data_IF_091755041101
#
_entry.id   IF_091755041101
#
_cell.length_a   1.000
_cell.length_b   1.000
_cell.length_c   1.000
_cell.angle_alpha   90.00
_cell.angle_beta   90.00
_cell.angle_gamma   90.00
#
_symmetry.space_group_name_H-M   'P 1'
#
loop_
_entity.id
_entity.type
_entity.pdbx_description
1 polymer ?
#
# COMPACT_ATOMS: atom_id res chain seq x y z
N UNK A 1 27.04 -19.89 16.28
CA UNK A 1 25.45 -19.87 16.44
C UNK A 1 24.58 -19.39 16.85
N UNK A 2 23.74 -19.18 15.68
CA UNK A 2 22.67 -17.56 15.72
C UNK A 2 21.61 -17.75 16.97
N UNK A 3 21.40 -17.36 17.99
CA UNK A 3 20.87 -16.95 19.03
C UNK A 3 19.68 -17.16 18.25
N UNK A 4 18.64 -18.02 18.70
CA UNK A 4 17.13 -18.21 18.62
C UNK A 4 16.57 -17.42 19.25
N UNK A 5 15.83 -16.21 19.28
CA UNK A 5 15.15 -15.45 19.61
C UNK A 5 13.46 -15.25 19.25
N UNK A 6 12.77 -14.99 20.25
CA UNK A 6 11.36 -15.16 19.95
C UNK A 6 11.10 -13.58 19.43
N UNK A 7 10.53 -13.22 18.37
CA UNK A 7 10.42 -11.90 17.74
C UNK A 7 8.80 -11.69 17.37
N UNK A 8 8.24 -10.83 18.07
CA UNK A 8 7.16 -10.38 18.02
C UNK A 8 6.53 -9.44 16.44
N UNK A 9 6.31 -10.02 15.45
CA UNK A 9 6.05 -9.05 14.13
C UNK A 9 4.31 -8.49 14.88
N UNK A 10 4.30 -7.20 14.20
CA UNK A 10 3.55 -6.27 15.20
C UNK A 10 2.72 -5.73 13.79
N UNK A 11 1.49 -5.80 13.24
CA UNK A 11 0.92 -5.14 12.15
C UNK A 11 -0.33 -4.00 12.86
N UNK A 12 -0.11 -2.80 12.99
CA UNK A 12 -1.42 -1.42 13.62
C UNK A 12 -1.72 -1.38 12.35
N UNK A 13 -2.75 -2.33 12.37
CA UNK A 13 -4.05 -2.11 11.27
C UNK A 13 -4.87 -0.91 11.03
N UNK A 14 -5.53 -0.71 10.27
CA UNK A 14 -6.94 0.70 10.83
C UNK A 14 -8.06 0.19 11.65
N UNK A 15 -8.07 -1.30 11.83
CA UNK A 15 -9.42 -1.40 12.77
C UNK A 15 -8.78 -2.81 13.88
N UNK A 16 -7.83 -3.70 13.51
CA UNK A 16 -7.52 -4.59 14.33
C UNK A 16 -6.02 -4.52 14.18
N UNK A 17 -4.97 -4.71 15.88
CA UNK A 17 -3.91 -4.94 15.69
C UNK A 17 -3.74 -6.33 16.06
N UNK A 18 -2.66 -7.02 15.24
CA UNK A 18 -2.50 -7.96 14.97
C UNK A 18 -0.70 -8.60 15.42
N UNK A 19 -0.19 -9.63 16.47
CA UNK A 19 0.51 -10.20 16.80
C UNK A 19 1.06 -11.16 15.85
N UNK A 20 2.51 -11.33 15.75
CA UNK A 20 2.45 -12.87 15.11
C UNK A 20 3.74 -12.96 15.53
N UNK A 21 4.40 -14.08 16.89
CA UNK A 21 5.26 -14.42 17.69
C UNK A 21 6.15 -15.25 16.61
N UNK A 22 7.36 -15.19 16.50
CA UNK A 22 7.88 -16.17 15.73
C UNK A 22 9.30 -16.44 16.25
N UNK A 23 9.94 -18.08 16.31
CA UNK A 23 11.36 -18.24 16.39
C UNK A 23 12.12 -18.44 15.25
N UNK A 24 12.78 -17.39 15.48
CA UNK A 24 13.82 -16.63 14.71
C UNK A 24 14.78 -18.21 13.98
N UNK A 25 15.35 -18.76 15.03
CA UNK A 25 16.06 -20.17 14.62
C UNK A 25 15.40 -21.06 13.39
N UNK A 26 14.50 -21.48 13.83
CA UNK A 26 13.46 -22.28 13.19
C UNK A 26 12.61 -21.89 12.04
N UNK A 27 12.45 -20.26 12.25
CA UNK A 27 11.33 -19.57 11.34
C UNK A 27 9.22 -20.61 11.63
N UNK A 28 9.56 -20.62 12.81
CA UNK A 28 7.84 -21.16 13.21
C UNK A 28 7.14 -20.07 13.58
N UNK A 29 6.46 -20.30 13.14
CA UNK A 29 4.66 -19.43 13.99
C UNK A 29 4.86 -20.42 15.75
N UNK A 30 5.23 -19.49 16.44
CA UNK A 30 4.81 -19.41 18.11
C UNK A 30 3.27 -19.64 18.61
N UNK A 31 2.72 -18.14 18.55
CA UNK A 31 1.74 -17.45 18.89
C UNK A 31 1.57 -16.42 18.01
N UNK A 32 -0.04 -16.22 17.84
CA UNK A 32 -0.57 -14.92 17.33
C UNK A 32 -1.15 -14.43 18.51
N UNK A 33 -1.16 -13.13 18.34
CA UNK A 33 -2.26 -12.36 19.24
C UNK A 33 -3.43 -11.01 18.67
N UNK A 34 -4.25 -10.79 19.19
CA UNK A 34 -5.08 -9.91 17.91
C UNK A 34 -5.83 -8.89 19.05
N UNK A 35 -5.65 -7.32 19.17
CA UNK A 35 -6.59 -6.74 19.42
C UNK A 35 -7.13 -5.32 19.01
N UNK A 36 -8.06 -5.21 19.13
CA UNK A 36 -8.69 -3.68 18.33
C UNK A 36 -8.19 -2.43 18.16
N UNK A 37 -7.49 -1.46 17.01
CA UNK A 37 -6.49 -0.55 17.48
C UNK A 37 -7.07 0.47 17.91
N UNK A 38 -6.30 1.26 18.75
CA UNK A 38 -6.68 2.30 19.69
C UNK A 38 -6.63 3.35 19.38
N UNK A 39 -7.11 3.52 17.92
CA UNK A 39 -6.61 5.07 16.87
C UNK A 39 -7.52 6.08 17.63
N UNK A 40 -7.98 5.75 18.83
CA UNK A 40 -9.22 7.00 19.59
C UNK A 40 -8.68 7.26 20.78
N UNK A 41 -7.30 6.54 21.11
CA UNK A 41 -6.46 6.92 22.07
C UNK A 41 -4.76 7.24 21.98
N UNK A 42 -4.34 5.65 22.50
CA UNK A 42 -2.86 5.53 21.65
C UNK A 42 -2.55 4.15 21.88
N UNK A 43 -2.30 3.91 20.59
CA UNK A 43 -2.07 2.84 19.15
C UNK A 43 -1.07 2.19 20.20
N UNK A 44 -0.42 2.73 21.22
CA UNK A 44 0.93 1.82 22.03
C UNK A 44 0.18 0.48 22.71
N UNK A 45 -1.58 1.12 23.28
CA UNK A 45 -2.15 0.25 24.19
C UNK A 45 -2.73 -0.85 23.57
N UNK A 46 -3.37 -0.97 22.30
CA UNK A 46 -3.74 -1.77 21.16
C UNK A 46 -2.51 -2.79 20.65
N UNK A 47 -1.32 -1.63 20.21
CA UNK A 47 0.09 -2.49 20.11
C UNK A 47 0.57 -3.87 21.64
N UNK A 48 0.39 -3.07 23.02
CA UNK A 48 0.72 -3.89 23.82
C UNK A 48 -0.30 -5.01 24.25
N UNK A 49 -1.39 -4.84 24.31
CA UNK A 49 -2.59 -5.58 24.28
C UNK A 49 -2.54 -6.86 23.50
N UNK A 50 -2.13 -6.83 21.63
CA UNK A 50 -1.97 -7.41 20.76
C UNK A 50 -0.67 -8.62 20.89
N UNK A 51 0.38 -7.55 21.51
CA UNK A 51 1.51 -8.59 22.27
C UNK A 51 0.98 -9.39 23.04
N UNK A 52 0.73 -8.98 24.20
CA UNK A 52 0.11 -9.42 25.62
C UNK A 52 -0.85 -10.94 25.05
N UNK A 53 -1.54 -10.74 24.43
CA UNK A 53 -2.46 -11.83 23.89
C UNK A 53 -1.91 -12.65 23.19
N UNK A 54 -0.43 -13.06 22.63
CA UNK A 54 0.60 -14.19 22.15
C UNK A 54 0.51 -14.88 23.55
N UNK A 55 0.75 -14.52 24.66
CA UNK A 55 0.37 -15.03 25.82
C UNK A 55 2.61 -15.37 26.46
N UNK A 56 2.68 -15.14 25.67
CA UNK A 56 4.62 -15.14 25.76
C UNK A 56 5.10 -13.51 25.82
N UNK A 57 6.60 -13.32 26.39
CA UNK A 57 7.17 -12.07 26.16
C UNK A 57 8.16 -12.48 25.19
N UNK A 58 8.29 -11.59 23.88
CA UNK A 58 9.12 -11.52 22.83
C UNK A 58 10.74 -10.75 23.88
N UNK A 59 11.75 -11.10 23.12
CA UNK A 59 12.97 -10.69 23.00
C UNK A 59 12.92 -9.56 22.27
N UNK A 60 12.29 -8.94 21.60
CA UNK A 60 12.20 -7.74 20.44
C UNK A 60 10.62 -7.82 19.99
N UNK A 61 10.67 -6.68 19.66
CA UNK A 61 9.35 -5.99 18.60
C UNK A 61 9.20 -5.22 17.07
N UNK A 62 8.96 -6.17 16.45
CA UNK A 62 9.05 -5.17 14.53
C UNK A 62 7.20 -5.08 14.41
N UNK A 63 6.89 -3.67 13.79
CA UNK A 63 6.09 -2.73 14.13
C UNK A 63 5.68 -2.64 12.37
N UNK A 64 5.00 -3.00 11.44
CA UNK A 64 4.35 -2.35 10.28
C UNK A 64 3.19 -1.18 11.28
N UNK A 65 2.61 -0.09 10.33
CA UNK A 65 1.47 -0.13 10.61
C UNK A 65 0.40 1.11 9.26
N UNK A 66 -0.63 0.68 9.18
CA UNK A 66 -1.46 1.75 8.32
C UNK A 66 -2.15 1.90 8.79
N UNK A 67 -2.01 2.31 10.72
CA UNK A 67 -3.51 3.42 11.35
C UNK A 67 -2.92 4.82 10.95
N UNK A 68 -3.81 5.55 10.65
CA UNK A 68 -3.77 6.67 10.32
C UNK A 68 -4.03 7.15 8.80
N UNK A 69 -4.47 5.83 7.95
CA UNK A 69 -4.67 5.88 6.78
C UNK A 69 -3.61 6.62 5.78
N UNK A 70 -3.86 5.92 4.45
CA UNK A 70 -2.63 6.25 3.35
C UNK A 70 -2.41 7.13 2.96
N UNK A 71 -1.03 7.09 2.73
CA UNK A 71 -0.40 8.28 2.30
C UNK A 71 -0.97 9.32 0.82
N UNK A 72 -1.11 10.39 1.61
CA UNK A 72 -1.54 11.64 0.52
C UNK A 72 -0.57 12.15 0.11
N UNK A 73 0.05 12.18 -1.48
CA UNK A 73 1.17 12.58 -2.16
C UNK A 73 0.83 13.70 -2.83
N UNK A 74 1.14 14.99 -2.71
CA UNK A 74 0.81 16.11 -3.69
C UNK A 74 2.36 15.72 -4.72
N UNK A 75 2.20 15.93 -5.97
CA UNK A 75 3.40 16.18 -6.79
C UNK A 75 3.19 17.45 -7.59
N UNK A 76 4.16 18.51 -7.38
CA UNK A 76 4.35 19.38 -8.17
C UNK A 76 6.02 19.49 -8.99
N UNK A 77 5.56 19.38 -10.35
CA UNK A 77 6.75 19.37 -11.84
C UNK A 77 7.06 20.63 -12.15
N UNK A 78 7.80 21.24 -13.34
CA UNK A 78 8.27 21.59 -14.12
C UNK A 78 7.07 21.48 -15.03
N UNK A 79 7.05 20.20 -16.05
CA UNK A 79 6.10 20.03 -17.36
C UNK A 79 4.73 19.05 -16.63
N UNK A 80 3.94 18.97 -17.18
CA UNK A 80 3.10 18.33 -16.78
C UNK A 80 3.11 16.92 -17.37
N UNK A 81 3.64 16.65 -18.51
CA UNK A 81 3.44 15.31 -19.31
C UNK A 81 5.17 14.67 -19.14
N UNK A 82 5.90 15.39 -18.70
CA UNK A 82 7.22 14.90 -18.17
C UNK A 82 7.02 14.69 -17.12
N UNK A 83 7.61 15.63 -16.68
CA UNK A 83 8.43 15.34 -14.73
C UNK A 83 7.22 15.35 -13.81
N UNK A 84 6.17 15.93 -14.02
CA UNK A 84 5.00 15.76 -12.97
C UNK A 84 4.44 14.62 -13.33
N UNK A 85 4.33 14.01 -14.36
CA UNK A 85 4.05 12.42 -14.78
C UNK A 85 4.75 11.77 -14.43
N UNK A 86 6.16 11.95 -14.20
CA UNK A 86 7.33 11.40 -13.85
C UNK A 86 7.15 10.98 -12.28
N UNK A 87 6.86 12.15 -11.46
CA UNK A 87 6.52 12.17 -10.21
C UNK A 87 5.34 11.61 -9.82
N UNK A 88 4.32 11.75 -10.57
CA UNK A 88 3.12 11.13 -10.29
C UNK A 88 3.30 9.50 -10.25
N UNK A 89 4.06 8.96 -11.18
CA UNK A 89 4.63 7.35 -11.22
C UNK A 89 5.33 6.88 -10.00
N UNK A 90 6.10 8.21 -9.67
CA UNK A 90 7.04 7.51 -8.73
C UNK A 90 5.70 7.61 -7.60
N UNK A 91 4.87 8.43 -6.91
CA UNK A 91 3.82 8.41 -6.08
C UNK A 91 3.11 7.03 -5.62
N UNK A 92 2.28 6.53 -6.90
CA UNK A 92 1.88 5.65 -7.19
C UNK A 92 2.79 4.24 -7.05
N UNK A 93 4.18 4.06 -7.57
CA UNK A 93 5.06 3.17 -7.28
C UNK A 93 5.28 3.42 -5.56
N UNK A 94 5.11 4.52 -5.03
CA UNK A 94 5.47 4.65 -3.78
C UNK A 94 3.89 4.14 -2.40
N UNK A 95 2.78 3.63 -3.65
CA UNK A 95 2.01 2.97 -2.78
C UNK A 95 0.94 4.20 -2.29
N UNK A 96 1.56 5.75 -2.55
CA UNK A 96 0.66 6.71 -2.49
C UNK A 96 -0.66 7.36 -3.29
N UNK A 97 -2.21 8.07 -2.58
CA UNK A 97 -2.70 7.94 -3.20
C UNK A 97 -2.21 9.78 -3.66
N UNK A 98 -1.98 10.15 -5.03
CA UNK A 98 -1.47 10.81 -5.60
C UNK A 98 -3.03 11.84 -5.39
N UNK A 99 -3.10 12.85 -4.44
CA UNK A 99 -3.83 13.68 -4.15
C UNK A 99 -4.12 15.09 -5.26
N UNK A 100 -2.71 15.80 -5.39
CA UNK A 100 -2.78 16.52 -6.33
C UNK A 100 -1.40 16.60 -7.17
N UNK A 101 -1.53 17.29 -8.37
CA UNK A 101 -0.59 17.41 -9.22
C UNK A 101 -0.67 18.74 -9.86
N UNK A 102 0.53 19.48 -9.91
CA UNK A 102 0.87 20.81 -10.45
C UNK A 102 2.06 20.64 -11.11
N UNK A 103 2.00 21.43 -12.38
CA UNK A 103 3.00 21.85 -13.40
C UNK A 103 3.57 22.79 -13.65
N UNK A 104 4.52 23.34 -13.76
CA UNK A 104 4.69 24.88 -14.14
C UNK A 104 5.19 25.61 -12.96
N UNK A 105 5.59 27.07 -12.88
CA UNK A 105 5.80 27.92 -11.82
C UNK A 105 4.42 27.55 -10.61
N UNK A 106 4.69 27.84 -9.50
CA UNK A 106 3.35 27.56 -8.72
C UNK A 106 3.28 29.17 -8.10
N UNK A 107 2.06 29.63 -8.54
CA UNK A 107 1.47 30.92 -8.57
C UNK A 107 0.57 30.69 -6.92
N UNK A 108 -0.17 31.97 -6.62
CA UNK A 108 -0.91 32.38 -5.50
C UNK A 108 -2.10 31.00 -5.75
N UNK A 109 -2.77 30.40 -6.72
CA UNK A 109 -3.90 30.30 -6.92
C UNK A 109 -3.25 28.30 -6.46
N UNK A 110 -2.30 28.46 -7.34
CA UNK A 110 -1.74 26.47 -6.99
C UNK A 110 -1.64 26.46 -5.82
N UNK A 111 -0.77 27.51 -4.73
CA UNK A 111 -0.41 27.27 -3.77
C UNK A 111 -2.17 26.72 -2.54
N UNK A 112 -2.85 27.78 -3.17
CA UNK A 112 -4.19 27.73 -2.42
C UNK A 112 -4.69 26.28 -2.80
N UNK A 113 -4.83 25.56 -3.97
CA UNK A 113 -4.81 24.45 -4.17
C UNK A 113 -4.18 23.23 -3.49
N UNK A 114 -3.40 23.32 -3.54
CA UNK A 114 -2.40 22.20 -2.97
C UNK A 114 -2.42 22.11 -1.36
N UNK A 115 -2.86 23.00 -0.62
CA UNK A 115 -3.08 23.36 0.46
C UNK A 115 -4.24 22.81 0.95
N UNK A 116 -5.83 22.67 0.06
CA UNK A 116 -7.02 22.40 -0.04
C UNK A 116 -6.73 20.98 -0.33
N UNK A 117 -5.73 20.25 -1.24
CA UNK A 117 -5.87 19.31 -1.33
C UNK A 117 -5.12 18.00 0.21
N UNK A 118 -4.61 19.54 0.99
CA UNK A 118 -4.32 18.59 2.29
C UNK A 118 -3.34 17.12 1.86
N UNK A 119 -2.16 16.95 1.45
CA UNK A 119 -1.51 16.10 1.42
C UNK A 119 -0.55 15.78 2.57
N UNK A 120 0.11 14.51 2.84
CA UNK A 120 0.89 14.30 3.90
C UNK A 120 2.32 14.63 3.30
N UNK A 121 2.79 14.45 2.28
CA UNK A 121 3.54 14.71 1.70
C UNK A 121 4.05 15.41 0.07
N UNK A 122 4.82 16.24 0.13
CA UNK A 122 4.81 16.96 -1.36
C UNK A 122 6.00 16.41 -1.60
N UNK A 123 5.65 16.17 -3.17
CA UNK A 123 7.09 15.55 -3.61
C UNK A 123 7.21 16.42 -5.04
N UNK A 124 8.63 17.78 -4.62
CA UNK A 124 8.68 18.69 -5.23
C UNK A 124 9.78 18.02 -6.54
N UNK A 125 9.57 17.91 -7.78
CA UNK A 125 10.23 17.38 -9.15
C UNK A 125 10.58 18.76 -10.10
N UNK A 126 11.41 18.51 -11.01
CA UNK A 126 11.63 19.36 -12.34
C UNK A 126 13.11 19.24 -12.90
N UNK A 127 12.97 19.72 -14.13
CA UNK A 127 14.37 20.02 -14.90
C UNK A 127 14.83 18.22 -14.57
N UNK A 128 15.46 18.55 -15.69
CA UNK A 128 16.74 17.06 -15.72
C UNK A 128 18.10 17.44 -14.80
N UNK A 129 19.00 17.19 -14.86
CA UNK A 129 20.19 17.42 -14.01
C UNK A 129 21.17 18.13 -15.21
N UNK A 130 21.54 19.44 -15.33
CA UNK A 130 21.83 20.14 -16.57
C UNK A 130 21.17 20.66 -17.25
N UNK A 131 19.67 20.49 -16.82
CA UNK A 131 18.63 21.55 -17.26
C UNK A 131 18.19 22.55 -16.46
N UNK A 132 16.53 22.41 -16.69
CA UNK A 132 16.26 23.94 -16.13
C UNK A 132 15.90 23.71 -14.56
N UNK A 133 16.72 25.38 -14.19
CA UNK A 133 16.94 25.00 -12.76
C UNK A 133 15.41 26.31 -12.42
N UNK A 134 14.77 26.93 -12.99
CA UNK A 134 14.14 28.10 -12.67
C UNK A 134 12.99 27.65 -11.79
N UNK A 135 12.10 26.90 -12.65
CA UNK A 135 10.81 26.34 -12.36
C UNK A 135 10.99 26.25 -10.74
N UNK A 136 11.94 24.88 -10.89
CA UNK A 136 11.78 24.28 -9.46
C UNK A 136 12.45 25.11 -8.40
N UNK A 137 13.85 25.92 -8.84
CA UNK A 137 13.71 27.28 -7.75
C UNK A 137 12.50 27.90 -6.74
N UNK A 138 11.77 28.79 -8.22
CA UNK A 138 10.96 29.10 -7.66
C UNK A 138 9.83 28.46 -6.68
N UNK A 139 9.27 27.58 -7.09
CA UNK A 139 8.38 26.91 -6.14
C UNK A 139 9.06 26.21 -5.07
N UNK A 140 10.13 25.81 -4.54
CA UNK A 140 10.84 26.00 -3.53
C UNK A 140 10.88 27.76 -2.76
N UNK A 141 11.22 28.19 -3.56
CA UNK A 141 11.39 29.65 -2.64
C UNK A 141 9.81 30.17 -2.36
N UNK A 142 8.52 29.54 -3.32
CA UNK A 142 7.32 29.81 -2.79
C UNK A 142 6.96 29.16 -1.94
N UNK A 143 7.18 27.90 -1.55
CA UNK A 143 7.02 26.89 -0.11
C UNK A 143 7.72 27.20 0.89
N UNK A 144 8.81 28.01 0.67
CA UNK A 144 9.80 28.78 1.95
C UNK A 144 9.38 30.31 2.46
N UNK A 145 9.02 30.78 1.54
CA UNK A 145 8.32 31.53 1.71
C UNK A 145 6.69 31.73 2.58
N UNK A 146 5.76 30.96 2.12
CA UNK A 146 4.84 30.58 2.70
C UNK A 146 5.03 29.70 3.74
N UNK A 147 6.01 29.38 4.38
CA UNK A 147 6.18 28.58 5.51
C UNK A 147 5.71 27.31 5.56
N UNK A 148 5.94 26.71 4.54
CA UNK A 148 5.11 25.17 4.27
C UNK A 148 5.39 24.54 5.69
N UNK A 149 4.51 23.58 5.91
CA UNK A 149 4.58 22.85 7.22
C UNK A 149 4.39 20.86 6.76
N UNK A 150 3.93 21.22 5.79
CA UNK A 150 4.29 19.29 5.17
C UNK A 150 5.24 19.04 4.62
N UNK A 151 5.59 18.22 5.22
CA UNK A 151 7.08 17.60 4.46
C UNK A 151 7.38 17.49 3.02
N UNK A 152 8.62 17.76 2.62
CA UNK A 152 8.64 17.89 1.19
C UNK A 152 9.93 16.65 0.93
N UNK A 153 9.75 16.41 -0.25
CA UNK A 153 10.60 15.61 -0.89
C UNK A 153 11.57 16.20 -2.22
N UNK A 154 12.79 16.90 -2.08
CA UNK A 154 13.55 17.58 -3.17
C UNK A 154 14.01 16.89 -4.12
N UNK A 155 13.43 16.20 -5.19
CA UNK A 155 13.78 15.18 -5.99
C UNK A 155 13.98 15.72 -7.65
N UNK A 156 14.27 16.82 -8.18
CA UNK A 156 14.34 17.38 -9.24
C UNK A 156 16.50 17.92 -9.26
N UNK A 157 16.47 18.97 -10.57
CA UNK A 157 17.76 18.99 -11.21
C UNK A 157 18.84 19.30 -10.09
N UNK A 158 19.82 18.42 -10.33
CA UNK A 158 20.97 17.98 -9.58
C UNK A 158 21.60 19.41 -9.00
N UNK A 159 21.87 19.95 -10.08
CA UNK A 159 22.21 21.70 -9.90
C UNK A 159 21.89 22.49 -8.96
N UNK A 160 21.14 22.81 -8.49
CA UNK A 160 20.51 23.35 -7.83
C UNK A 160 19.76 22.91 -6.21
N UNK A 161 19.92 21.37 -6.10
CA UNK A 161 19.44 20.36 -5.09
C UNK A 161 20.05 21.70 -3.72
N UNK A 162 20.90 21.64 -3.53
CA UNK A 162 21.72 21.65 -2.57
C UNK A 162 21.40 23.50 -1.66
N UNK A 163 21.46 24.39 -2.70
CA UNK A 163 20.57 25.23 -2.61
C UNK A 163 19.23 25.48 -2.16
N UNK A 164 18.31 24.56 -2.86
CA UNK A 164 17.61 24.44 -2.64
C UNK A 164 16.50 23.91 -1.15
N UNK A 165 17.44 22.49 -1.16
CA UNK A 165 17.37 22.17 0.63
C UNK A 165 17.37 23.06 1.23
N UNK A 166 18.71 23.70 1.58
CA UNK A 166 19.17 24.43 2.50
C UNK A 166 17.93 26.12 2.70
N UNK A 167 17.58 26.53 1.36
CA UNK A 167 16.38 27.48 1.78
C UNK A 167 15.49 26.79 2.51
N UNK A 168 14.58 25.42 2.24
CA UNK A 168 13.04 24.89 2.37
C UNK A 168 13.40 24.87 4.07
N UNK A 169 14.66 23.73 4.32
CA UNK A 169 15.37 24.23 5.86
C UNK A 169 15.36 25.18 7.02
N UNK A 170 16.35 25.76 6.11
CA UNK A 170 16.23 27.67 6.58
C UNK A 170 14.48 28.17 6.61
N UNK A 171 13.97 28.00 6.23
CA UNK A 171 12.41 28.59 6.11
C UNK A 171 11.61 27.34 7.19
N UNK A 172 12.12 26.33 7.74
CA UNK A 172 11.41 25.46 8.92
C UNK A 172 10.64 24.50 7.83
N UNK A 173 10.96 24.47 6.81
CA UNK A 173 10.37 23.36 5.77
C UNK A 173 10.95 22.01 5.88
N UNK A 174 10.49 20.63 6.54
CA UNK A 174 10.68 19.72 6.73
C UNK A 174 11.25 19.30 5.44
N UNK A 175 12.57 18.98 4.95
CA UNK A 175 12.99 18.84 3.82
C UNK A 175 14.13 17.28 3.61
N UNK A 176 13.50 16.35 2.59
CA UNK A 176 14.85 15.67 2.34
C UNK A 176 15.23 15.58 0.51
N UNK A 177 16.21 16.18 0.39
CA UNK A 177 16.79 16.06 -1.37
C UNK A 177 17.16 14.78 -1.54
N UNK A 178 17.21 14.75 -2.57
CA UNK A 178 17.15 12.94 -2.95
C UNK A 178 17.94 13.10 -4.49
N UNK A 179 18.52 11.78 -5.14
CA UNK A 179 18.39 12.25 -6.85
C UNK A 179 17.35 12.41 -7.66
N UNK A 180 17.42 12.91 -8.88
CA UNK A 180 16.30 13.32 -9.41
C UNK A 180 15.79 11.83 -10.03
N UNK A 181 14.66 12.43 -10.22
CA UNK A 181 13.01 11.53 -10.63
C UNK A 181 13.50 11.12 -12.33
N UNK A 182 13.90 12.50 -12.86
CA UNK A 182 14.00 12.34 -14.19
C UNK A 182 15.72 12.77 -14.45
N UNK A 183 17.03 12.27 -14.39
CA UNK A 183 18.45 12.89 -14.64
C UNK A 183 18.28 13.16 -15.79
N UNK A 184 17.68 12.37 -17.19
CA UNK A 184 18.13 12.97 -18.44
C UNK A 184 16.67 12.33 -19.29
N UNK A 185 16.31 13.30 -20.41
CA UNK A 185 15.33 12.94 -20.70
C UNK A 185 15.11 11.90 -21.71
N UNK A 186 14.09 11.17 -20.85
CA UNK A 186 13.36 9.98 -20.95
C UNK A 186 14.58 8.43 -20.11
N UNK A 187 14.91 9.38 -19.17
CA UNK A 187 15.76 8.18 -18.17
C UNK A 187 14.91 8.49 -16.62
N UNK A 188 14.17 7.39 -16.35
CA UNK A 188 13.29 7.71 -14.58
C UNK A 188 14.11 6.85 -14.07
N UNK A 189 14.78 7.64 -12.51
CA UNK A 189 15.35 6.71 -11.54
C UNK A 189 14.40 7.35 -10.25
N UNK A 190 13.04 6.52 -10.02
CA UNK A 190 12.14 6.39 -9.01
C UNK A 190 12.64 6.06 -8.05
N UNK A 191 13.82 5.62 -7.86
CA UNK A 191 14.19 4.72 -6.24
C UNK A 191 14.64 5.66 -5.03
N UNK A 192 15.26 6.53 -5.31
CA UNK A 192 15.61 7.70 -4.07
C UNK A 192 14.32 8.07 -3.80
N UNK A 193 13.70 8.62 -4.75
CA UNK A 193 12.63 9.58 -4.05
C UNK A 193 11.60 8.72 -3.53
N UNK A 194 11.21 7.74 -4.16
CA UNK A 194 10.13 6.36 -3.59
C UNK A 194 10.41 6.03 -2.05
N UNK A 195 11.75 5.79 -1.81
CA UNK A 195 12.39 5.98 -0.58
C UNK A 195 12.08 6.88 0.54
N UNK A 196 12.38 8.19 0.01
CA UNK A 196 12.34 8.96 0.71
C UNK A 196 10.88 9.91 1.05
N UNK A 197 10.08 9.36 0.08
CA UNK A 197 8.69 9.55 0.35
C UNK A 197 8.27 8.61 1.73
N UNK A 198 8.55 7.73 1.28
CA UNK A 198 8.27 6.07 2.29
C UNK A 198 8.85 6.71 3.32
N UNK A 199 10.21 7.22 4.09
CA UNK A 199 10.53 7.54 5.09
C UNK A 199 10.32 8.66 5.79
N UNK A 200 9.52 9.50 5.01
CA UNK A 200 9.08 11.04 5.62
C UNK A 200 7.65 10.41 5.95
N UNK A 201 6.68 9.76 5.23
CA UNK A 201 5.59 8.64 5.70
C UNK A 201 5.74 8.64 6.75
N UNK A 202 6.98 7.70 7.18
CA UNK A 202 7.15 6.66 7.96
C UNK A 202 7.19 7.77 9.33
N UNK A 203 7.88 8.47 9.63
CA UNK A 203 8.59 9.45 10.76
C UNK A 203 7.99 10.57 10.95
N UNK A 204 7.09 11.30 9.72
CA UNK A 204 6.16 12.47 10.00
C UNK A 204 4.73 12.15 9.84
N UNK A 205 3.94 11.02 9.60
CA UNK A 205 2.46 10.78 8.85
C UNK A 205 2.31 9.72 10.05
N UNK A 206 2.91 8.66 10.26
CA UNK A 206 2.80 7.48 10.91
C UNK A 206 3.08 7.92 12.16
N UNK A 207 4.37 8.48 12.58
CA UNK A 207 4.97 8.81 13.69
C UNK A 207 4.83 10.14 13.57
N UNK A 208 4.11 11.20 13.84
CA UNK A 208 3.19 12.42 13.67
C UNK A 208 2.03 12.55 13.53
N UNK A 209 1.43 11.53 13.29
CA UNK A 209 -0.28 11.83 13.36
C UNK A 209 -0.74 10.72 14.92
N UNK A 210 -1.28 12.30 15.32
CA UNK A 210 -1.35 11.75 16.60
C UNK A 210 -2.39 10.67 17.46
N UNK A 211 -1.11 8.89 17.07
CA UNK A 211 -1.16 7.90 16.88
C UNK A 211 -0.73 7.77 18.38
N UNK A 212 0.69 8.19 18.63
CA UNK A 212 1.01 7.94 20.09
C UNK A 212 1.40 9.00 20.73
N UNK A 213 1.10 9.18 22.10
CA UNK A 213 1.71 10.74 22.88
C UNK A 213 3.27 10.92 22.94
N UNK A 214 4.24 9.99 22.73
CA UNK A 214 5.49 9.88 22.69
C UNK A 214 6.49 8.88 21.54
N UNK A 215 7.96 9.10 21.71
CA UNK A 215 9.02 8.66 20.20
C UNK A 215 8.56 7.17 20.55
N UNK A 216 8.18 6.14 21.43
CA UNK A 216 8.32 4.79 21.56
C UNK A 216 7.58 4.51 19.59
N UNK A 217 6.10 4.61 19.67
CA UNK A 217 5.80 4.00 18.49
C UNK A 217 6.87 4.40 17.09
N UNK A 218 6.97 5.69 16.94
CA UNK A 218 8.09 5.74 16.01
C UNK A 218 9.29 5.24 15.63
N UNK A 219 10.00 5.20 17.03
CA UNK A 219 10.61 3.60 17.08
C UNK A 219 10.85 2.43 16.53
N UNK A 220 9.79 1.85 17.23
CA UNK A 220 8.92 0.80 16.98
C UNK A 220 8.94 0.19 15.43
N UNK A 221 8.40 1.35 14.45
CA UNK A 221 7.84 1.33 13.08
C UNK A 221 8.93 1.08 12.25
N UNK A 222 9.21 0.22 11.62
CA UNK A 222 10.22 -0.32 10.70
C UNK A 222 8.81 -0.45 9.25
N UNK A 223 7.93 -0.27 9.18
CA UNK A 223 7.57 -0.28 7.31
C UNK A 223 6.22 0.23 8.09
N UNK A 224 5.41 0.28 6.60
CA UNK A 224 4.10 0.33 6.25
C UNK A 224 3.81 -0.95 5.80
N UNK A 225 2.48 -0.94 6.44
CA UNK A 225 2.04 -2.34 6.72
C UNK A 225 1.74 -2.83 5.33
N UNK A 226 1.54 -2.15 3.93
CA UNK A 226 1.45 -2.88 2.88
C UNK A 226 3.27 -2.80 1.90
N UNK A 227 3.76 -2.00 2.55
CA UNK A 227 5.02 -2.62 1.83
C UNK A 227 5.84 -4.06 2.57
N UNK A 228 5.32 -4.10 4.00
CA UNK A 228 5.80 -5.40 4.93
C UNK A 228 5.40 -6.33 3.98
N UNK A 229 3.79 -6.44 3.91
CA UNK A 229 2.73 -7.27 2.88
C UNK A 229 3.51 -7.51 1.78
N UNK A 230 4.21 -6.90 1.24
CA UNK A 230 4.40 -6.90 -0.31
C UNK A 230 6.04 -7.85 -0.51
N UNK A 231 7.08 -7.39 0.75
CA UNK A 231 8.12 -7.96 1.15
C UNK A 231 8.23 -9.29 1.18
N UNK A 232 6.75 -9.51 1.86
CA UNK A 232 6.42 -11.03 2.14
C UNK A 232 5.90 -11.70 1.00
N UNK A 233 5.23 -11.04 -0.30
CA UNK A 233 4.96 -11.95 -1.17
C UNK A 233 6.12 -11.92 -2.57
N UNK A 234 6.78 -11.00 -2.31
CA UNK A 234 8.32 -10.94 -3.06
C UNK A 234 9.24 -12.14 -2.63
N UNK A 235 9.28 -12.34 -1.24
CA UNK A 235 9.74 -13.23 -0.79
C UNK A 235 9.49 -14.81 -0.75
N UNK A 236 8.21 -15.21 -0.92
CA UNK A 236 7.49 -15.96 -1.32
C UNK A 236 7.56 -16.24 -2.52
N UNK A 237 7.32 -15.91 -3.71
CA UNK A 237 7.58 -15.57 -4.87
C UNK A 237 9.27 -16.55 -5.42
N UNK A 238 9.98 -15.66 -4.82
CA UNK A 238 11.29 -15.79 -4.77
C UNK A 238 11.59 -17.48 -3.97
N UNK A 239 10.80 -17.96 -2.83
CA UNK A 239 11.16 -19.14 -2.59
C UNK A 239 10.44 -20.66 -3.51
N UNK A 240 8.73 -19.87 -4.36
CA UNK A 240 8.34 -20.80 -4.68
C UNK A 240 8.42 -21.09 -6.07
N UNK A 241 8.94 -19.65 -6.91
CA UNK A 241 9.25 -19.83 -8.02
C UNK A 241 8.09 -19.61 -8.92
N UNK A 242 7.22 -19.31 -8.49
CA UNK A 242 6.18 -18.94 -9.47
C UNK A 242 5.38 -17.74 -8.81
N UNK A 243 4.49 -17.23 -9.54
CA UNK A 243 3.69 -16.60 -9.96
C UNK A 243 2.83 -15.87 -9.06
N UNK A 244 2.78 -15.02 -8.25
CA UNK A 244 1.94 -14.76 -6.87
C UNK A 244 0.84 -13.79 -7.31
N UNK A 245 -0.43 -13.86 -6.57
CA UNK A 245 -1.07 -13.03 -6.44
C UNK A 245 -1.76 -13.50 -4.77
N UNK A 246 -1.94 -12.06 -4.31
CA UNK A 246 -2.84 -11.32 -3.02
C UNK A 246 -3.70 -10.48 -3.10
N UNK A 247 -4.76 -10.48 -2.44
CA UNK A 247 -5.95 -10.30 -1.94
C UNK A 247 -6.36 -10.01 -0.63
N UNK A 248 -5.60 -8.90 -0.27
CA UNK A 248 -6.46 -8.25 1.00
C UNK A 248 -7.56 -7.31 1.27
N UNK A 249 -8.02 -8.19 2.06
CA UNK A 249 -9.51 -7.50 2.21
C UNK A 249 -9.97 -6.72 3.44
N UNK A 250 -9.48 -5.38 3.39
CA UNK A 250 -9.60 -5.05 4.43
C UNK A 250 -11.09 -4.47 5.06
N UNK A 251 -10.88 -3.19 6.37
CA UNK A 251 -12.29 -2.66 6.90
C UNK A 251 -12.38 -1.20 5.63
N UNK A 252 -11.01 -0.57 5.52
CA UNK A 252 -11.21 0.53 4.12
C UNK A 252 -10.93 0.42 3.09
N UNK A 253 -10.01 -0.54 2.44
CA UNK A 253 -9.35 -0.83 1.55
C UNK A 253 -9.10 -2.42 0.89
N UNK A 254 -9.65 -2.66 -0.12
CA UNK A 254 -8.66 -3.78 -1.02
C UNK A 254 -7.15 -3.68 -1.52
N UNK A 255 -6.28 -4.53 -1.44
CA UNK A 255 -5.04 -4.33 -1.56
C UNK A 255 -5.06 -5.68 -2.28
N UNK A 256 -4.34 -5.54 -3.31
CA UNK A 256 -4.28 -6.23 -4.63
C UNK A 256 -2.87 -5.99 -4.57
N UNK A 257 -2.03 -7.42 -4.44
CA UNK A 257 -0.32 -7.87 -4.93
C UNK A 257 -0.31 -8.73 -5.54
N UNK A 258 0.72 -8.37 -6.79
CA UNK A 258 1.56 -9.11 -8.12
C UNK A 258 2.90 -9.33 -7.81
N UNK A 259 3.14 -10.65 -7.90
CA UNK A 259 4.88 -11.01 -7.92
C UNK A 259 4.59 -11.94 -9.73
N UNK A 260 4.83 -11.01 -10.47
CA UNK A 260 4.92 -12.08 -11.63
C UNK A 260 6.66 -12.09 -12.01
N UNK A 261 7.16 -13.71 -11.81
CA UNK A 261 8.61 -14.19 -11.68
C UNK A 261 9.13 -13.58 -13.05
N UNK A 262 10.08 -12.91 -13.67
CA UNK A 262 10.59 -13.01 -14.72
C UNK A 262 10.78 -13.93 -15.28
N UNK A 263 10.94 -14.40 -16.76
CA UNK A 263 11.77 -16.14 -17.50
C UNK A 263 13.13 -15.61 -17.10
N UNK A 264 13.79 -16.91 -17.04
CA UNK A 264 15.46 -16.61 -17.46
C UNK A 264 15.84 -15.82 -18.49
N UNK A 265 14.94 -16.46 -19.58
CA UNK A 265 15.00 -15.48 -21.05
C UNK A 265 14.96 -13.84 -20.83
N UNK A 266 14.18 -13.48 -20.49
CA UNK A 266 13.65 -11.97 -20.23
C UNK A 266 14.86 -11.46 -19.10
N UNK A 267 15.43 -12.21 -18.48
CA UNK A 267 16.39 -11.76 -17.42
C UNK A 267 17.77 -11.71 -18.13
N UNK A 268 17.71 -12.50 -19.21
CA UNK A 268 19.13 -12.13 -19.74
C UNK A 268 18.65 -10.63 -21.65
N UNK A 269 17.95 -10.50 -21.56
CA UNK A 269 17.25 -10.05 -22.25
C UNK A 269 17.13 -8.32 -22.54
N UNK A 270 17.02 -8.04 -21.52
CA UNK A 270 16.18 -6.68 -21.31
C UNK A 270 17.77 -5.48 -20.48
N UNK A 271 18.61 -4.95 -21.90
CA UNK A 271 19.11 -3.53 -21.04
C UNK A 271 18.03 -2.10 -21.20
N UNK A 272 17.64 -1.81 -20.19
CA UNK A 272 16.80 -0.05 -20.15
C UNK A 272 15.73 -0.52 -20.89
N UNK A 273 14.89 -0.93 -20.49
CA UNK A 273 13.36 -0.20 -20.16
C UNK A 273 13.55 1.01 -19.06
N UNK A 274 13.23 1.58 -19.33
CA UNK A 274 13.84 3.26 -18.43
C UNK A 274 12.72 2.86 -17.18
N UNK A 275 11.67 2.27 -17.24
CA UNK A 275 10.85 1.98 -15.87
C UNK A 275 10.88 0.25 -16.04
N UNK A 276 11.80 -0.31 -15.67
CA UNK A 276 11.63 -2.15 -15.89
C UNK A 276 10.48 -2.12 -15.31
N UNK A 277 9.51 -3.25 -16.02
CA UNK A 277 8.07 -3.70 -15.49
C UNK A 277 8.52 -4.25 -14.22
N UNK A 278 8.04 -3.23 -13.20
CA UNK A 278 8.42 -3.75 -11.25
C UNK A 278 7.54 -5.25 -11.61
N UNK A 279 8.58 -6.45 -11.69
CA UNK A 279 7.56 -7.41 -11.17
C UNK A 279 6.53 -7.74 -10.14
N UNK A 280 7.27 -7.26 -8.91
CA UNK A 280 6.03 -6.71 -8.01
C UNK A 280 5.47 -5.66 -8.21
N UNK A 281 4.39 -5.74 -8.45
CA UNK A 281 3.11 -4.54 -8.28
C UNK A 281 2.24 -4.64 -6.95
N UNK A 282 1.39 -3.24 -6.93
CA UNK A 282 0.37 -3.37 -5.74
C UNK A 282 -0.59 -2.24 -6.18
N UNK A 283 -2.10 -2.67 -5.82
CA UNK A 283 -2.53 -1.25 -6.33
C UNK A 283 -3.79 -1.48 -5.06
N UNK A 284 -4.18 -0.47 -4.31
CA UNK A 284 -4.73 0.12 -3.15
C UNK A 284 -6.31 0.60 -3.48
N UNK A 285 -7.23 -0.15 -3.59
CA UNK A 285 -8.54 0.32 -3.57
C UNK A 285 -9.46 1.00 -2.46
N UNK A 286 -8.79 2.23 -2.24
CA UNK A 286 -9.69 2.71 -1.01
C UNK A 286 -11.14 3.29 -1.40
N UNK A 287 -11.95 2.72 -2.03
CA UNK A 287 -13.28 2.78 -2.21
C UNK A 287 -13.99 1.69 -1.97
N UNK A 288 -13.10 0.18 -1.70
CA UNK A 288 -13.25 -1.17 -1.97
C UNK A 288 -12.94 -1.73 -0.10
N UNK A 289 -13.99 -1.29 0.28
CA UNK A 289 -13.45 -1.84 2.06
C UNK A 289 -14.67 -2.35 2.69
N UNK A 290 -14.32 -3.41 3.71
CA UNK A 290 -15.73 -4.03 3.87
C UNK A 290 -16.73 -3.14 5.10
N UNK A 291 -16.14 -1.78 5.63
CA UNK A 291 -16.85 -1.33 6.77
C UNK A 291 -16.77 0.05 6.25
N UNK A 292 -15.75 0.75 6.24
CA UNK A 292 -15.63 2.65 6.46
C UNK A 292 -15.85 2.47 4.45
N UNK A 293 -15.02 2.50 3.66
CA UNK A 293 -15.62 2.34 2.37
C UNK A 293 -16.41 1.19 1.58
N UNK A 294 -17.26 0.49 2.33
CA UNK A 294 -18.64 -0.15 1.92
C UNK A 294 -19.26 0.30 1.22
N UNK A 295 -19.75 1.61 1.09
CA UNK A 295 -20.56 2.06 0.35
C UNK A 295 -19.90 2.68 -1.47
N UNK A 296 -18.67 2.07 -1.08
CA UNK A 296 -17.80 2.60 -2.49
C UNK A 296 -17.75 1.02 -3.31
N UNK A 297 -18.19 -0.09 -2.17
CA UNK A 297 -18.22 -1.35 -3.29
C UNK A 297 -19.28 -1.28 -4.05
N UNK A 298 -20.36 -0.66 -3.42
CA UNK A 298 -21.62 -1.06 -4.13
C UNK A 298 -21.92 0.47 -5.36
N UNK A 299 -21.06 1.62 -4.97
CA UNK A 299 -20.68 2.22 -6.35
C UNK A 299 -20.04 1.78 -7.35
N UNK A 300 -18.94 0.85 -7.03
CA UNK A 300 -18.11 0.38 -7.96
C UNK A 300 -18.70 -0.59 -8.79
N UNK A 301 -19.65 -1.39 -8.12
CA UNK A 301 -20.52 -2.74 -8.37
C UNK A 301 -21.16 -2.16 -9.22
N UNK A 302 -22.32 -1.04 -9.21
CA UNK A 302 -23.00 -0.42 -10.09
C UNK A 302 -22.16 0.25 -11.57
N UNK A 303 -21.18 0.82 -11.20
CA UNK A 303 -20.49 1.52 -12.29
C UNK A 303 -20.10 -0.06 -13.41
N UNK A 304 -19.28 -0.82 -12.66
CA UNK A 304 -18.96 -2.10 -13.46
C UNK A 304 -20.05 -2.85 -13.93
N UNK A 305 -21.21 -2.82 -13.78
CA UNK A 305 -22.66 -3.33 -13.83
C UNK A 305 -22.29 -4.68 -13.43
N UNK A 306 -22.47 -4.89 -12.06
CA UNK A 306 -22.57 -6.31 -11.59
C UNK A 306 -23.28 -6.98 -10.75
N UNK A 307 -24.25 -5.81 -10.35
CA UNK A 307 -25.32 -6.31 -9.28
C UNK A 307 -26.44 -6.88 -10.68
N UNK A 308 -26.74 -7.69 -9.70
CA UNK A 308 -28.29 -8.20 -10.39
C UNK A 308 -29.60 -7.63 -9.99
N UNK A 309 -30.55 -7.51 -11.04
CA UNK A 309 -31.97 -6.56 -10.92
C UNK A 309 -32.48 -7.07 -9.09
N UNK A 310 -32.99 -5.90 -8.40
CA UNK A 310 -33.42 -5.90 -7.22
C UNK A 310 -32.66 -5.44 -6.39
N UNK A 311 -31.27 -6.22 -6.44
CA UNK A 311 -30.30 -6.37 -4.89
C UNK A 311 -29.66 -4.51 -4.53
N UNK A 312 -29.92 -4.27 -5.19
CA UNK A 312 -28.86 -2.43 -5.40
C UNK A 312 -29.25 -1.73 -3.47
N UNK A 313 -30.76 -1.68 -3.42
CA UNK A 313 -31.23 -0.95 -2.65
C UNK A 313 -31.09 -1.47 -1.37
N UNK A 314 -31.15 -2.72 -1.17
CA UNK A 314 -30.71 -3.81 -0.07
C UNK A 314 -29.35 -3.86 0.56
N UNK A 315 -28.29 -3.56 -0.77
CA UNK A 315 -26.76 -3.58 -0.81
C UNK A 315 -26.43 -1.88 -0.34
N UNK A 316 -26.87 -1.13 -0.54
CA UNK A 316 -26.48 -0.06 -0.13
C UNK A 316 -27.08 0.63 1.11
N UNK A 317 -28.00 -0.30 2.01
CA UNK A 317 -28.77 0.15 3.08
C UNK A 317 -27.55 -0.43 4.10
N UNK A 318 -27.18 -2.04 3.43
CA UNK A 318 -26.23 -3.33 4.80
C UNK A 318 -24.91 -2.31 4.67
N UNK A 319 -24.44 -1.75 3.37
CA UNK A 319 -23.10 -0.76 3.13
C UNK A 319 -23.09 0.43 3.96
N UNK A 320 -24.10 1.23 4.17
CA UNK A 320 -24.16 2.76 4.82
C UNK A 320 -24.30 1.93 6.50
N UNK A 321 -25.12 1.17 6.71
CA UNK A 321 -25.02 0.60 8.16
C UNK A 321 -23.40 0.22 8.99
N UNK A 322 -22.94 -0.47 7.74
CA UNK A 322 -21.24 -1.01 8.25
C UNK A 322 -20.37 0.47 8.17
N UNK A 323 -20.67 1.16 7.53
CA UNK A 323 -19.92 2.62 7.28
C UNK A 323 -20.04 3.23 8.69
N UNK A 324 -21.31 3.70 9.27
CA UNK A 324 -21.56 4.25 10.17
C UNK A 324 -21.50 3.39 11.43
N UNK A 325 -21.50 2.27 11.50
CA UNK A 325 -21.05 1.45 12.56
C UNK A 325 -19.96 0.65 12.67
N UNK A 326 -18.46 0.66 12.18
CA UNK A 326 -17.48 -0.13 11.41
C UNK A 326 -16.99 -0.99 12.60
N UNK A 327 -17.20 -0.82 13.89
CA UNK A 327 -16.96 -2.27 14.65
C UNK A 327 -18.55 -3.37 14.52
N UNK A 328 -19.49 -3.25 13.72
CA UNK A 328 -20.63 -3.96 13.43
C UNK A 328 -19.79 -5.70 12.83
N UNK A 329 -20.48 -6.90 13.32
CA UNK A 329 -19.67 -8.05 13.22
C UNK A 329 -21.51 -8.61 12.69
N UNK A 330 -21.60 -9.39 11.62
CA UNK A 330 -22.75 -9.78 11.30
C UNK A 330 -23.07 -11.14 11.62
N UNK A 331 -24.06 -10.84 12.97
CA UNK A 331 -24.90 -11.69 13.54
C UNK A 331 -26.01 -12.66 13.25
N UNK A 332 -26.78 -12.31 12.24
CA UNK A 332 -27.57 -12.97 11.49
C UNK A 332 -27.44 -13.32 10.14
N UNK A 333 -27.92 -14.72 9.39
CA UNK A 333 -28.30 -14.97 7.83
C UNK A 333 -28.24 -14.26 7.04
N UNK A 334 -29.14 -13.08 7.61
CA UNK A 334 -28.89 -11.56 6.12
C UNK A 334 -28.20 -10.98 6.22
N UNK A 335 -27.19 -10.49 6.90
CA UNK A 335 -26.34 -9.58 7.20
C UNK A 335 -25.17 -10.50 7.21
N UNK A 336 -24.63 -11.73 6.96
CA UNK A 336 -23.69 -12.85 7.16
C UNK A 336 -23.43 -12.69 5.39
N UNK A 337 -25.05 -12.71 4.97
CA UNK A 337 -25.17 -13.14 3.32
C UNK A 337 -24.66 -11.23 2.53
N UNK A 338 -25.07 -10.52 3.33
CA UNK A 338 -24.76 -8.80 3.01
C UNK A 338 -23.09 -8.86 2.88
N UNK A 339 -22.59 -9.32 4.06
CA UNK A 339 -21.12 -9.27 4.19
C UNK A 339 -20.12 -9.92 3.46
N UNK A 340 -20.89 -11.55 2.70
CA UNK A 340 -20.43 -12.43 1.45
C UNK A 340 -20.25 -11.06 0.24
N UNK A 341 -21.20 -11.08 0.15
CA UNK A 341 -21.94 -10.34 -1.30
C UNK A 341 -20.79 -8.84 -1.27
N UNK A 342 -20.49 -8.13 -0.11
CA UNK A 342 -20.03 -6.82 -0.57
C UNK A 342 -18.39 -6.97 -0.45
N UNK A 343 -17.97 -8.15 -0.47
CA UNK A 343 -16.61 -9.46 -0.23
C UNK A 343 -16.64 -9.89 -2.01
N UNK A 344 -17.19 -10.88 -2.04
CA UNK A 344 -17.22 -10.88 -3.55
C UNK A 344 -17.26 -9.55 -4.65
N UNK A 345 -18.27 -8.36 -3.97
CA UNK A 345 -18.05 -7.48 -5.36
C UNK A 345 -16.88 -6.52 -5.15
N UNK A 346 -15.99 -6.47 -3.77
CA UNK A 346 -14.60 -6.09 -3.97
C UNK A 346 -13.42 -6.81 -4.03
N UNK A 347 -13.52 -7.65 -3.92
CA UNK A 347 -12.17 -8.60 -4.75
C UNK A 347 -12.67 -8.31 -6.30
N UNK A 348 -13.87 -8.91 -6.83
CA UNK A 348 -14.43 -8.94 -8.16
C UNK A 348 -13.63 -7.42 -8.40
N UNK A 349 -14.09 -6.42 -8.65
CA UNK A 349 -13.69 -5.07 -8.73
C UNK A 349 -12.15 -4.81 -8.59
N UNK A 350 -11.59 -4.97 -7.49
CA UNK A 350 -9.77 -5.01 -7.13
C UNK A 350 -9.70 -5.84 -8.04
N UNK A 351 -9.57 -6.90 -8.60
CA UNK A 351 -8.83 -7.93 -9.33
C UNK A 351 -8.65 -7.26 -10.78
N UNK A 352 -10.10 -6.85 -11.14
CA UNK A 352 -10.51 -5.55 -12.66
C UNK A 352 -9.53 -4.63 -12.48
N UNK A 353 -9.63 -3.98 -11.53
CA UNK A 353 -8.34 -2.87 -11.62
C UNK A 353 -7.02 -3.13 -12.05
N UNK A 354 -6.62 -4.00 -11.28
CA UNK A 354 -5.28 -4.15 -10.78
C UNK A 354 -4.88 -5.16 -12.41
N UNK A 355 -5.86 -5.92 -12.70
CA UNK A 355 -5.07 -6.38 -13.90
C UNK A 355 -5.35 -5.70 -15.28
N UNK A 356 -6.61 -4.74 -15.49
CA UNK A 356 -6.37 -3.75 -16.31
C UNK A 356 -5.20 -2.63 -16.13
N UNK A 357 -5.47 -2.19 -15.26
CA UNK A 357 -4.54 -0.94 -15.17
C UNK A 357 -5.29 0.31 -14.78
N UNK A 358 -4.79 1.33 -14.96
CA UNK A 358 -5.58 2.98 -14.45
C UNK A 358 -5.37 3.59 -15.81
N UNK A 359 -5.90 4.43 -16.40
CA UNK A 359 -6.12 5.26 -17.35
C UNK A 359 -5.74 6.68 -16.93
N UNK A 360 -5.38 7.34 -17.17
CA UNK A 360 -4.64 8.36 -16.20
C UNK A 360 -5.61 9.91 -17.05
N UNK A 361 -6.43 9.71 -18.19
CA UNK A 361 -7.75 10.23 -18.39
C UNK A 361 -8.86 9.53 -18.55
N UNK A 362 -10.24 10.07 -18.35
CA UNK A 362 -11.64 9.30 -18.88
C UNK A 362 -11.11 8.56 -20.63
N UNK A 363 -11.42 7.58 -20.61
CA UNK A 363 -11.19 6.68 -22.19
C UNK A 363 -9.63 6.96 -22.74
N UNK A 364 -8.92 7.34 -21.80
CA UNK A 364 -6.98 7.06 -22.24
C UNK A 364 -7.03 5.67 -22.24
N UNK A 365 -5.83 5.90 -22.83
CA UNK A 365 -4.78 4.43 -22.68
C UNK A 365 -4.41 3.83 -21.46
N UNK A 366 -5.08 2.74 -21.29
CA UNK A 366 -4.70 1.95 -19.43
C UNK A 366 -3.50 1.77 -19.60
N UNK A 367 -2.62 2.07 -18.67
CA UNK A 367 -1.17 1.18 -18.23
C UNK A 367 -1.27 0.85 -16.75
N UNK A 368 0.00 -0.15 -16.44
CA UNK A 368 0.21 -1.04 -15.61
C UNK A 368 -0.70 -1.96 -15.06
N UNK A 369 -1.41 -2.27 -16.23
CA UNK A 369 -2.27 -3.61 -16.41
C UNK A 369 -1.52 -4.39 -16.31
N UNK A 370 -1.78 -5.85 -15.43
CA UNK A 370 -0.99 -6.98 -15.29
C UNK A 370 -1.55 -8.39 -15.75
N UNK A 371 -0.50 -8.97 -16.43
CA UNK A 371 -1.43 -9.98 -17.26
C UNK A 371 -1.10 -11.15 -16.36
N UNK A 372 -2.14 -11.71 -15.01
CA UNK A 372 -2.12 -12.52 -14.26
C UNK A 372 -2.89 -14.12 -14.65
N UNK A 373 -2.80 -14.30 -15.90
CA UNK A 373 -2.84 -15.87 -16.19
C UNK A 373 -2.11 -16.86 -15.60
N UNK A 374 -0.92 -16.80 -15.90
CA UNK A 374 0.00 -17.82 -15.95
C UNK A 374 0.59 -17.63 -13.52
N UNK A 375 -0.20 -16.84 -12.80
CA UNK A 375 -0.39 -17.36 -11.74
C UNK A 375 -1.02 -18.20 -11.39
N UNK A 376 -0.10 -18.94 -10.56
CA UNK A 376 0.15 -20.21 -9.95
C UNK A 376 -0.51 -20.18 -8.33
N UNK A 377 -0.70 -19.25 -7.94
CA UNK A 377 -1.11 -18.94 -6.19
C UNK A 377 -1.55 -17.73 -6.21
N UNK A 378 -2.71 -18.05 -5.67
CA UNK A 378 -3.47 -17.37 -4.92
C UNK A 378 -4.08 -17.11 -3.82
N UNK A 379 -3.56 -15.77 -2.65
CA UNK A 379 -3.91 -15.96 -1.05
C UNK A 379 -4.77 -14.78 -1.13
N UNK A 380 -5.59 -15.51 -0.22
CA UNK A 380 -6.40 -15.19 0.47
C UNK A 380 -5.92 -14.09 1.76
N UNK A 381 -6.40 -12.85 1.93
CA UNK A 381 -5.93 -12.15 3.49
C UNK A 381 -6.96 -11.39 3.87
N UNK A 382 -6.75 -10.44 5.06
CA UNK A 382 -7.72 -9.70 5.56
C UNK A 382 -8.78 -10.40 6.26
N UNK A 383 -9.69 -9.52 7.03
CA UNK A 383 -10.81 -9.84 7.75
C UNK A 383 -11.84 -10.76 7.76
N UNK A 384 -12.56 -10.63 6.10
CA UNK A 384 -13.75 -11.24 5.79
C UNK A 384 -13.27 -12.80 5.64
N UNK A 385 -12.10 -12.86 5.08
CA UNK A 385 -11.82 -14.25 4.69
C UNK A 385 -10.89 -15.28 5.35
N UNK A 386 -10.15 -14.37 6.72
CA UNK A 386 -9.63 -14.93 8.01
C UNK A 386 -10.70 -15.97 8.45
N UNK A 387 -11.81 -14.94 8.73
CA UNK A 387 -12.27 -15.26 10.08
C UNK A 387 -14.07 -16.54 9.50
N UNK A 388 -14.09 -16.18 8.08
CA UNK A 388 -15.16 -17.00 7.52
C UNK A 388 -15.02 -18.64 7.41
N UNK A 389 -16.14 -19.18 7.34
CA UNK A 389 -15.70 -20.73 7.42
C UNK A 389 -14.78 -20.93 5.91
N UNK A 390 -13.95 -21.88 5.71
CA UNK A 390 -13.06 -22.27 4.14
C UNK A 390 -14.17 -21.66 2.95
N UNK A 391 -15.11 -22.33 2.92
CA UNK A 391 -16.41 -22.80 1.80
C UNK A 391 -16.66 -20.99 1.59
N UNK A 392 -16.96 -20.11 2.71
CA UNK A 392 -16.89 -19.28 1.92
C UNK A 392 -15.80 -18.13 1.70
N UNK A 393 -15.00 -18.56 2.44
CA UNK A 393 -13.97 -17.42 1.75
C UNK A 393 -13.49 -18.28 0.25
N UNK A 394 -13.45 -19.16 0.17
CA UNK A 394 -13.17 -19.99 -1.47
C UNK A 394 -14.27 -18.91 -2.31
N UNK A 395 -15.71 -18.72 -2.13
CA UNK A 395 -16.56 -18.31 -2.87
C UNK A 395 -16.34 -16.95 -2.98
N UNK A 396 -15.83 -15.75 -2.07
CA UNK A 396 -15.25 -15.11 -1.80
C UNK A 396 -14.24 -14.59 -2.94
N UNK A 397 -13.25 -15.49 -2.86
CA UNK A 397 -12.25 -15.36 -3.97
C UNK A 397 -12.17 -15.95 -5.04
N UNK A 398 -13.38 -16.87 -5.55
CA UNK A 398 -13.65 -17.62 -6.41
C UNK A 398 -14.89 -16.55 -7.47
N UNK A 399 -15.39 -15.76 -6.71
CA UNK A 399 -16.42 -15.18 -7.30
C UNK A 399 -15.76 -13.84 -8.23
N UNK A 400 -14.33 -13.25 -7.90
CA UNK A 400 -13.38 -12.60 -8.65
C UNK A 400 -12.44 -12.83 -9.94
N UNK A 401 -12.12 -14.13 -9.50
CA UNK A 401 -11.40 -15.28 -10.17
C UNK A 401 -12.45 -15.72 -11.14
N UNK A 402 -13.23 -16.51 -11.24
CA UNK A 402 -14.24 -16.77 -12.02
C UNK A 402 -14.74 -15.29 -13.19
N UNK A 403 -14.53 -14.29 -12.56
CA UNK A 403 -14.82 -13.36 -13.55
C UNK A 403 -14.56 -12.51 -14.77
N UNK A 404 -14.53 -13.87 -15.72
CA UNK A 404 -14.11 -13.23 -16.99
C UNK A 404 -14.83 -12.52 -18.24
N UNK A 405 -15.59 -11.69 -17.51
CA UNK A 405 -16.44 -11.01 -18.33
C UNK A 405 -15.46 -9.70 -18.36
N UNK A 406 -15.33 -9.36 -19.09
CA UNK A 406 -14.77 -8.22 -20.17
C UNK A 406 -13.15 -8.30 -20.20
N UNK A 407 -12.66 -9.74 -20.26
CA UNK A 407 -11.50 -10.16 -21.33
C UNK A 407 -10.09 -9.61 -20.08
N UNK A 408 -10.43 -9.66 -19.06
CA UNK A 408 -9.06 -9.41 -17.91
C UNK A 408 -8.44 -9.85 -18.04
N UNK A 409 -7.04 -10.60 -18.30
CA UNK A 409 -5.84 -11.46 -17.96
C UNK A 409 -5.84 -12.11 -16.47
N UNK A 410 -7.37 -12.98 -16.12
CA UNK A 410 -6.76 -13.19 -14.48
C UNK A 410 -6.34 -14.31 -14.58
N UNK A 411 -6.14 -15.12 -13.36
CA UNK A 411 -5.40 -16.26 -13.02
C UNK A 411 -6.18 -17.56 -13.78
N UNK A 412 -6.25 -18.53 -14.68
CA UNK A 412 -6.72 -19.74 -15.27
C UNK A 412 -6.76 -21.07 -14.48
N UNK A 413 -5.57 -21.15 -13.61
CA UNK A 413 -6.18 -22.43 -12.86
C UNK A 413 -4.61 -21.96 -11.84
N UNK A 414 -5.13 -21.02 -10.76
CA UNK A 414 -4.55 -20.80 -9.39
C UNK A 414 -4.68 -21.86 -8.36
N UNK A 415 -3.56 -22.44 -7.52
CA UNK A 415 -3.81 -22.81 -6.58
C UNK A 415 -4.97 -21.82 -5.40
N UNK A 416 -5.83 -21.86 -4.66
CA UNK A 416 -6.34 -20.79 -3.74
C UNK A 416 -5.96 -21.18 -2.40
N UNK A 417 -5.10 -20.34 -1.44
CA UNK A 417 -4.97 -20.49 -0.15
C UNK A 417 -5.51 -19.84 0.69
N UNK A 418 -5.78 -19.20 1.94
CA UNK A 418 -6.12 -18.02 2.68
C UNK A 418 -4.82 -18.08 4.20
N UNK A 419 -4.58 -16.97 3.71
CA UNK A 419 -3.44 -16.35 5.13
C UNK A 419 -4.21 -16.32 6.68
N UNK A 420 -4.40 -17.49 6.97
CA UNK A 420 -5.56 -17.38 8.17
C UNK A 420 -4.41 -17.04 9.25
N UNK A 421 -3.39 -17.03 9.28
CA UNK A 421 -2.47 -16.16 10.34
C UNK A 421 -1.99 -15.16 10.37
N UNK A 422 -2.70 -14.47 8.88
CA UNK A 422 -1.72 -12.96 8.55
C UNK A 422 -0.39 -12.95 8.79
N UNK A 423 0.02 -14.04 8.19
CA UNK A 423 2.21 -13.88 8.71
C UNK A 423 3.03 -13.59 7.07
N UNK A 424 2.14 -12.78 5.66
CA UNK A 424 3.11 -12.29 5.10
C UNK A 424 3.39 -11.13 5.72
N UNK A 425 2.79 -10.31 6.27
CA UNK A 425 2.94 -8.59 7.18
C UNK A 425 4.38 -9.58 8.23
N UNK A 426 4.30 -10.45 8.66
CA UNK A 426 5.21 -10.76 9.73
C UNK A 426 6.79 -11.16 9.58
N UNK A 427 6.44 -12.07 7.62
CA UNK A 427 7.45 -12.59 7.19
C UNK A 427 8.23 -11.24 6.63
N UNK A 428 7.65 -10.08 5.84
CA UNK A 428 7.92 -8.51 5.19
C UNK A 428 8.38 -8.47 6.41
N UNK A 429 8.71 -7.92 7.64
CA UNK A 429 8.53 -7.43 8.80
C UNK A 429 10.69 -8.31 8.96
N UNK A 430 10.58 -9.08 9.13
CA UNK A 430 11.84 -10.17 9.01
C UNK A 430 12.76 -10.45 8.17
N UNK A 431 12.62 -9.52 6.93
CA UNK A 431 13.38 -10.50 5.50
C UNK A 431 13.82 -9.54 5.46
N UNK A 432 14.20 -8.70 6.04
CA UNK A 432 16.14 -7.59 6.27
C UNK A 432 16.90 -8.20 7.30
N UNK A 433 16.44 -8.44 8.34
CA UNK A 433 17.27 -8.94 9.82
C UNK A 433 17.34 -10.65 9.71
N UNK A 434 16.40 -11.41 9.48
CA UNK A 434 15.95 -12.46 9.89
C UNK A 434 15.31 -13.84 8.34
N UNK A 435 16.33 -13.39 7.11
CA UNK A 435 15.87 -14.03 5.51
C UNK A 435 15.36 -15.39 5.71
N UNK A 436 15.84 -16.26 6.62
CA UNK A 436 15.81 -17.40 6.39
C UNK A 436 14.58 -18.18 7.73
N UNK A 437 14.24 -17.14 8.64
CA UNK A 437 13.26 -17.45 9.33
C UNK A 437 11.83 -16.97 8.48
N UNK A 438 12.25 -15.54 8.36
CA UNK A 438 10.95 -15.67 7.07
C UNK A 438 10.52 -16.35 5.92
N UNK A 439 11.74 -17.02 5.47
CA UNK A 439 11.39 -17.82 4.04
C UNK A 439 10.72 -19.39 4.91
N UNK A 440 11.24 -19.66 5.94
CA UNK A 440 10.86 -20.99 6.77
C UNK A 440 9.38 -20.44 7.13
N UNK A 441 8.74 -19.62 7.70
CA UNK A 441 7.88 -19.11 8.29
C UNK A 441 6.30 -19.45 6.84
N UNK A 442 6.89 -18.90 6.00
CA UNK A 442 6.13 -18.62 4.35
C UNK A 442 5.73 -19.87 4.23
N UNK A 443 6.90 -20.87 4.11
CA UNK A 443 6.82 -22.23 3.72
C UNK A 443 6.27 -23.06 4.73
N UNK A 444 5.73 -23.09 6.06
CA UNK A 444 5.10 -23.54 6.85
C UNK A 444 3.83 -23.14 6.57
N UNK A 445 3.43 -21.91 6.69
CA UNK A 445 2.32 -21.69 6.74
C UNK A 445 1.30 -21.60 5.13
N UNK A 446 1.73 -21.59 4.27
CA UNK A 446 1.41 -20.60 2.60
C UNK A 446 1.63 -21.96 1.56
N UNK A 447 1.57 -23.33 2.46
CA UNK A 447 2.20 -24.53 1.43
C UNK A 447 1.20 -25.01 -0.12
#
# INVERSE_FOLDING_TARGET
MSRTSLLCCVDVGSTFTKAALVDTGSGRLVATGAHRTTVGSDVLHGLDAAVAATGHTPDGVLVCSSAGGGLRLAVVGYERLVTAQAGHRVGLSAGAKVVHVAAGPLDRAGLAQLRAARPDVVLLVGGTDGGDTDTISHNAARLAAARWRVPTVLAGNADCREQLETLLAGAGVPVVAVGNVLPAIGVLDPGPARAAIRQMFLQHVIGGKKLSRGPRFASLVRAATPDAVLTGVELLAGHTGHDLLVVDVGGATTDVYSVLVPDAEQLAGVRDDVAGTMWAARTVEGDLGMRWSAPGVVAAAQAEKLLVPGEAAALDAAAEARAAHPGYVADDGTERAADRRLAELAVTVALRRHARGEAAVAGGPRRGGRDLRDVALVIGSGGVLRHSPPDVAQAVLGAGLGDTAGGWPLPRHPRVVVDASYILAAAGLLAAEHPAAAAALLAAELR
#
